data_IF_240971659385
#
_entry.id   IF_240971659385
#
_cell.length_a   1.000
_cell.length_b   1.000
_cell.length_c   1.000
_cell.angle_alpha   90.00
_cell.angle_beta   90.00
_cell.angle_gamma   90.00
#
_symmetry.space_group_name_H-M   'P 1'
#
loop_
_entity.id
_entity.type
_entity.pdbx_description
1 polymer ?
#
# COMPACT_ATOMS: atom_id res chain seq x y z
N UNK A 1 -32.23 -1.75 7.00
CA UNK A 1 -33.11 -1.29 7.21
C UNK A 1 -33.15 -1.00 8.55
N UNK A 2 -33.03 -0.25 9.47
CA UNK A 2 -33.16 -0.38 11.14
C UNK A 2 -34.92 0.26 11.65
N UNK A 3 -35.01 0.20 12.14
CA UNK A 3 -36.39 0.61 13.14
C UNK A 3 -35.53 1.24 15.01
N UNK A 4 -36.25 2.50 15.02
CA UNK A 4 -35.87 2.79 16.38
C UNK A 4 -37.54 2.86 17.35
N UNK A 5 -37.67 2.02 18.46
CA UNK A 5 -39.02 2.41 19.03
C UNK A 5 -38.51 3.06 20.36
N UNK A 6 -39.10 4.30 20.77
CA UNK A 6 -39.23 4.91 22.09
C UNK A 6 -39.78 3.95 22.90
N UNK A 7 -39.09 4.42 24.29
CA UNK A 7 -39.48 3.73 26.03
C UNK A 7 -41.24 4.36 25.78
N UNK A 8 -41.93 5.18 24.80
CA UNK A 8 -43.49 5.24 24.77
C UNK A 8 -43.84 4.17 24.16
N UNK A 9 -43.57 2.84 23.51
CA UNK A 9 -44.11 1.87 22.87
C UNK A 9 -45.30 2.48 21.51
N UNK A 10 -45.63 3.68 21.31
CA UNK A 10 -46.80 3.72 20.32
C UNK A 10 -45.72 4.37 19.18
N UNK A 11 -44.71 4.96 18.72
CA UNK A 11 -43.91 5.41 17.58
C UNK A 11 -42.73 4.62 17.32
N UNK A 12 -42.75 4.32 16.04
CA UNK A 12 -41.83 3.57 15.34
C UNK A 12 -41.25 4.40 13.96
N UNK A 13 -39.77 5.31 14.10
CA UNK A 13 -38.81 5.25 13.47
C UNK A 13 -38.35 4.65 12.69
N UNK A 14 -38.51 4.83 11.43
CA UNK A 14 -37.52 4.06 10.59
C UNK A 14 -36.36 4.73 10.16
N UNK A 15 -35.20 3.88 10.27
CA UNK A 15 -33.49 4.24 10.16
C UNK A 15 -33.31 4.06 8.68
N UNK A 16 -33.52 4.96 7.63
CA UNK A 16 -32.87 5.13 6.43
C UNK A 16 -31.39 5.81 6.62
N UNK A 17 -30.55 5.69 5.11
CA UNK A 17 -29.20 5.84 5.25
C UNK A 17 -28.86 8.00 5.24
N UNK A 18 -29.95 8.47 5.54
CA UNK A 18 -29.92 9.82 5.96
C UNK A 18 -30.10 9.98 7.23
N UNK A 19 -30.44 8.78 8.16
CA UNK A 19 -30.61 9.08 9.73
C UNK A 19 -28.74 8.42 10.30
N UNK A 20 -28.15 7.82 9.22
CA UNK A 20 -27.08 7.42 10.07
C UNK A 20 -25.70 7.96 9.56
N UNK A 21 -25.03 7.96 10.46
CA UNK A 21 -23.36 9.07 10.31
C UNK A 21 -22.65 7.84 10.33
N UNK A 22 -21.36 7.73 9.15
CA UNK A 22 -20.75 6.90 8.89
C UNK A 22 -19.76 7.26 9.55
N UNK A 23 -18.61 5.84 10.00
CA UNK A 23 -16.97 6.18 10.65
C UNK A 23 -16.67 7.19 9.47
N UNK A 24 -15.62 7.86 9.75
CA UNK A 24 -14.70 8.86 8.44
C UNK A 24 -15.26 9.77 8.01
N UNK A 25 -17.01 9.67 8.18
CA UNK A 25 -17.42 11.55 7.65
C UNK A 25 -16.55 12.45 8.95
N UNK A 26 -16.80 13.59 7.96
CA UNK A 26 -16.03 14.57 9.01
C UNK A 26 -17.14 15.83 9.06
N UNK A 27 -18.05 16.14 10.24
CA UNK A 27 -18.99 16.96 10.73
C UNK A 27 -18.62 18.48 10.14
N UNK A 28 -19.79 18.74 9.72
CA UNK A 28 -19.12 20.23 9.00
C UNK A 28 -20.58 21.26 9.20
N UNK A 29 -21.03 22.20 9.98
CA UNK A 29 -21.89 23.40 9.47
C UNK A 29 -22.65 22.77 10.90
N UNK A 30 -22.21 22.26 12.36
CA UNK A 30 -23.05 22.21 13.21
C UNK A 30 -21.97 21.83 14.57
N UNK A 31 -22.90 22.85 15.63
CA UNK A 31 -21.87 23.05 16.65
C UNK A 31 -21.21 21.24 17.49
N UNK A 32 -22.76 20.54 17.63
CA UNK A 32 -22.51 19.19 18.21
C UNK A 32 -23.99 18.01 17.54
N UNK A 33 -23.61 17.47 17.73
CA UNK A 33 -24.54 16.23 17.40
C UNK A 33 -24.64 15.25 18.49
N UNK A 34 -25.71 14.72 19.16
CA UNK A 34 -25.77 13.69 19.77
C UNK A 34 -26.34 12.27 19.24
N UNK A 35 -25.46 11.34 18.83
CA UNK A 35 -26.38 10.10 18.29
C UNK A 35 -26.07 8.73 18.77
N UNK A 36 -26.31 7.95 18.60
CA UNK A 36 -26.39 6.48 19.43
C UNK A 36 -25.28 5.71 18.51
N UNK A 37 -24.58 5.38 19.12
CA UNK A 37 -23.36 4.20 18.48
C UNK A 37 -24.19 2.98 18.10
N UNK A 38 -24.44 2.83 17.04
CA UNK A 38 -25.32 1.45 16.81
C UNK A 38 -23.98 0.38 16.01
N UNK A 39 -23.13 0.71 15.64
CA UNK A 39 -21.78 -0.56 15.23
C UNK A 39 -20.69 0.91 15.73
N UNK A 40 -19.81 -0.61 16.02
CA UNK A 40 -18.14 0.29 16.57
C UNK A 40 -17.35 -0.59 15.99
N UNK A 41 -16.10 -0.14 16.09
CA UNK A 41 -15.12 -0.98 15.81
C UNK A 41 -15.11 -1.52 14.19
N UNK A 42 -14.55 -2.59 14.11
CA UNK A 42 -14.50 -3.56 12.69
C UNK A 42 -15.70 -3.96 11.88
N UNK A 43 -16.88 -3.39 13.15
CA UNK A 43 -18.29 -3.72 12.77
C UNK A 43 -18.84 -2.63 11.78
N UNK A 44 -18.04 -1.72 11.41
CA UNK A 44 -18.63 -0.33 10.74
C UNK A 44 -18.64 -1.01 9.45
N UNK A 45 -19.48 -0.29 8.56
CA UNK A 45 -19.79 -0.12 7.37
C UNK A 45 -18.66 -0.26 6.57
N UNK A 46 -17.96 0.88 7.05
CA UNK A 46 -16.67 1.54 6.23
C UNK A 46 -15.59 0.15 5.90
N UNK A 47 -15.61 -0.17 7.22
CA UNK A 47 -14.18 -1.54 7.61
C UNK A 47 -14.61 -2.55 6.52
N UNK A 48 -16.14 -2.84 6.89
CA UNK A 48 -16.51 -4.33 6.43
C UNK A 48 -16.89 -3.76 4.73
N UNK A 49 -16.37 -2.73 4.25
CA UNK A 49 -16.34 -2.61 2.69
C UNK A 49 -15.00 -2.92 3.01
N UNK A 50 -14.19 -2.59 3.52
CA UNK A 50 -12.30 -2.56 3.36
C UNK A 50 -12.17 -3.94 2.90
N UNK A 51 -11.20 -3.83 2.21
CA UNK A 51 -10.31 -5.41 1.92
C UNK A 51 -9.07 -5.65 2.94
N UNK A 52 -9.19 -6.48 3.62
CA UNK A 52 -8.12 -6.91 4.52
C UNK A 52 -6.76 -6.51 3.78
N UNK A 53 -5.78 -6.02 4.65
CA UNK A 53 -4.05 -5.26 3.96
C UNK A 53 -4.21 -6.95 3.83
N UNK A 54 -3.73 -7.16 3.00
CA UNK A 54 -2.62 -8.12 2.57
C UNK A 54 -0.85 -7.71 2.27
N UNK A 55 0.14 -8.19 2.61
CA UNK A 55 1.69 -8.08 2.70
C UNK A 55 1.55 -8.32 1.15
N UNK A 56 2.31 -7.20 0.72
CA UNK A 56 2.96 -6.70 -0.76
C UNK A 56 4.07 -7.37 -0.93
N UNK A 57 4.25 -8.16 -2.22
CA UNK A 57 5.30 -8.54 -2.25
C UNK A 57 5.97 -8.18 -3.74
N UNK A 58 6.98 -7.63 -4.32
CA UNK A 58 7.83 -7.26 -5.27
C UNK A 58 7.41 -8.21 -5.97
N UNK A 59 7.91 -7.78 -7.40
CA UNK A 59 7.84 -8.40 -8.12
C UNK A 59 9.16 -9.32 -8.75
N UNK A 60 10.17 -8.03 -8.33
CA UNK A 60 11.44 -8.96 -8.34
C UNK A 60 12.26 -10.10 -7.48
N UNK A 61 10.96 -10.22 -6.35
CA UNK A 61 11.11 -11.47 -5.01
C UNK A 61 10.89 -12.69 -6.06
N UNK A 62 10.15 -12.78 -6.91
CA UNK A 62 9.55 -13.98 -7.79
C UNK A 62 10.74 -14.07 -8.54
N UNK A 63 11.64 -13.42 -9.21
CA UNK A 63 12.90 -13.97 -10.05
C UNK A 63 14.02 -14.52 -8.60
N UNK A 64 14.31 -13.55 -7.53
CA UNK A 64 14.90 -14.20 -6.65
C UNK A 64 14.64 -15.51 -6.32
N UNK A 65 13.39 -16.05 -5.90
CA UNK A 65 13.15 -16.86 -5.57
C UNK A 65 13.41 -18.12 -6.27
N UNK A 66 13.24 -17.75 -7.97
CA UNK A 66 13.62 -18.93 -8.71
C UNK A 66 14.81 -19.15 -9.27
N UNK A 67 16.07 -17.78 -8.67
CA UNK A 67 17.46 -18.25 -8.63
C UNK A 67 17.41 -18.87 -7.78
N UNK A 68 17.18 -18.78 -6.43
CA UNK A 68 17.25 -19.63 -5.60
C UNK A 68 16.97 -20.86 -5.68
N UNK A 69 15.57 -21.39 -5.97
CA UNK A 69 15.47 -22.81 -6.43
C UNK A 69 16.29 -23.38 -7.32
N UNK A 70 16.56 -22.60 -8.60
CA UNK A 70 17.43 -23.14 -9.36
C UNK A 70 19.12 -23.36 -8.98
N UNK A 71 19.69 -22.63 -7.97
CA UNK A 71 21.44 -22.43 -7.18
C UNK A 71 20.92 -24.04 -6.18
N UNK A 72 19.66 -24.02 -5.70
CA UNK A 72 19.29 -25.28 -4.85
C UNK A 72 19.12 -26.68 -5.38
N UNK A 73 18.75 -26.38 -6.80
CA UNK A 73 18.98 -27.71 -7.73
C UNK A 73 20.21 -28.01 -8.10
N UNK A 74 20.82 -27.01 -8.78
CA UNK A 74 22.64 -27.45 -9.33
C UNK A 74 23.51 -27.66 -7.59
N UNK A 75 23.25 -27.24 -6.93
CA UNK A 75 24.07 -27.42 -5.46
C UNK A 75 23.81 -29.28 -5.38
N UNK A 76 22.51 -29.80 -5.07
CA UNK A 76 22.27 -30.96 -4.77
C UNK A 76 22.52 -31.96 -5.46
N UNK A 77 22.66 -31.17 -7.03
CA UNK A 77 22.76 -32.05 -8.27
C UNK A 77 24.73 -33.00 -7.77
N UNK A 78 25.07 -31.25 -8.27
CA UNK A 78 26.89 -31.34 -7.50
C UNK A 78 27.33 -32.21 -6.48
N UNK A 79 26.41 -32.11 -5.38
CA UNK A 79 26.68 -33.10 -4.03
C UNK A 79 27.05 -34.51 -4.43
N UNK A 80 25.51 -34.87 -4.84
CA UNK A 80 24.90 -36.35 -5.26
C UNK A 80 26.39 -36.44 -6.11
N UNK A 81 27.07 -35.99 -7.34
CA UNK A 81 27.91 -36.27 -7.94
C UNK A 81 28.77 -36.06 -7.06
N UNK A 82 29.71 -35.54 -6.17
CA UNK A 82 30.64 -35.42 -5.89
C UNK A 82 30.61 -36.83 -4.73
N UNK A 83 29.78 -37.13 -4.56
CA UNK A 83 29.78 -38.14 -3.32
C UNK A 83 29.52 -39.71 -4.08
N UNK A 84 28.83 -39.86 -5.19
CA UNK A 84 29.29 -40.66 -6.43
C UNK A 84 30.74 -41.00 -6.80
N UNK A 85 31.43 -39.67 -7.00
CA UNK A 85 33.20 -40.16 -7.73
C UNK A 85 33.51 -40.35 -6.21
N UNK A 86 33.43 -39.61 -5.02
CA UNK A 86 34.08 -40.13 -3.55
C UNK A 86 34.40 -41.21 -3.54
N UNK A 87 33.08 -41.91 -3.64
CA UNK A 87 32.89 -43.84 -3.62
C UNK A 87 33.67 -44.50 -4.78
N UNK A 88 33.61 -44.22 -5.96
CA UNK A 88 34.44 -44.92 -7.15
C UNK A 88 35.55 -44.70 -6.67
N UNK A 89 36.52 -43.50 -6.43
CA UNK A 89 37.63 -42.98 -6.32
C UNK A 89 37.94 -43.90 -4.88
N UNK A 90 37.46 -44.23 -3.79
CA UNK A 90 37.65 -44.60 -2.19
C UNK A 90 37.69 -46.24 -2.42
N UNK A 91 36.91 -46.70 -3.94
CA UNK A 91 36.59 -48.30 -4.16
C UNK A 91 37.83 -48.39 -4.75
N UNK A 92 38.67 -47.96 -5.77
CA UNK A 92 39.41 -47.73 -6.84
C UNK A 92 40.97 -47.79 -6.44
N UNK A 93 41.07 -46.57 -5.27
CA UNK A 93 42.60 -46.55 -4.66
C UNK A 93 42.83 -46.91 -3.66
N UNK A 94 41.74 -47.15 -2.48
CA UNK A 94 41.76 -47.30 -1.41
C UNK A 94 42.50 -47.98 -0.43
N UNK A 95 43.08 -49.10 -1.06
CA UNK A 95 44.21 -49.79 -1.23
C UNK A 95 45.41 -49.59 -0.67
N UNK A 96 46.14 -48.32 -1.87
CA UNK A 96 47.50 -48.33 -2.42
C UNK A 96 47.86 -46.60 -1.14
N UNK A 97 46.92 -45.95 -0.85
CA UNK A 97 47.21 -44.99 -0.12
C UNK A 97 47.42 -45.25 1.76
N UNK A 98 47.71 -45.35 2.25
CA UNK A 98 48.40 -45.73 3.74
C UNK A 98 47.93 -45.09 4.83
N UNK A 99 47.48 -43.97 4.71
CA UNK A 99 46.16 -43.13 5.52
C UNK A 99 45.55 -42.10 4.79
N UNK A 100 44.31 -42.39 4.73
CA UNK A 100 43.27 -41.56 4.25
C UNK A 100 42.63 -40.81 5.78
N UNK A 101 43.10 -40.51 5.89
CA UNK A 101 42.68 -39.70 7.59
C UNK A 101 41.35 -39.23 8.01
N UNK A 102 40.58 -39.21 6.80
CA UNK A 102 38.93 -38.87 6.87
C UNK A 102 38.21 -40.03 6.68
N UNK A 103 38.74 -41.25 6.76
CA UNK A 103 37.84 -42.36 7.01
C UNK A 103 37.30 -42.69 8.82
N UNK A 104 36.98 -41.33 9.37
CA UNK A 104 36.44 -41.49 10.72
C UNK A 104 34.84 -42.30 10.53
N UNK A 105 34.68 -43.85 10.76
CA UNK A 105 33.98 -44.30 11.39
C UNK A 105 33.66 -46.00 10.89
N UNK A 106 33.64 -46.74 11.49
CA UNK A 106 33.72 -48.64 11.81
C UNK A 106 33.63 -48.74 9.89
N UNK A 107 33.78 -50.17 9.70
CA UNK A 107 34.19 -51.34 8.79
C UNK A 107 32.21 -51.39 8.26
N UNK A 108 31.32 -50.81 9.54
CA UNK A 108 30.17 -51.71 9.79
C UNK A 108 28.71 -50.82 9.29
N UNK A 109 29.57 -49.43 8.52
CA UNK A 109 27.71 -48.55 7.93
C UNK A 109 28.49 -48.95 6.27
N UNK A 110 27.19 -49.55 6.00
CA UNK A 110 27.51 -49.73 4.21
C UNK A 110 27.64 -48.87 3.32
N UNK A 111 27.40 -49.05 2.08
CA UNK A 111 28.05 -48.06 1.41
C UNK A 111 26.71 -47.18 1.43
N UNK A 112 25.74 -47.58 1.66
CA UNK A 112 24.96 -46.54 1.64
C UNK A 112 25.39 -45.31 2.80
N UNK A 113 25.52 -45.49 3.89
CA UNK A 113 25.98 -44.42 4.91
C UNK A 113 27.21 -43.68 4.78
N UNK A 114 27.87 -44.41 3.80
CA UNK A 114 28.80 -43.40 3.50
C UNK A 114 28.56 -42.71 2.13
N UNK A 115 27.65 -43.05 1.55
CA UNK A 115 27.23 -42.18 0.69
C UNK A 115 26.53 -41.08 1.29
N UNK A 116 25.89 -41.08 2.33
CA UNK A 116 25.21 -40.20 3.12
C UNK A 116 25.93 -39.24 3.80
N UNK A 117 26.55 -39.80 4.63
CA UNK A 117 28.03 -39.26 5.51
C UNK A 117 28.42 -38.14 4.26
N UNK A 118 29.29 -38.72 3.19
CA UNK A 118 29.69 -37.85 2.29
C UNK A 118 28.76 -37.17 1.71
N UNK A 119 28.13 -37.21 1.19
CA UNK A 119 26.64 -35.94 0.80
C UNK A 119 26.49 -35.40 1.75
N UNK A 120 26.36 -35.13 2.61
CA UNK A 120 25.88 -34.26 3.88
C UNK A 120 27.25 -33.21 3.79
N UNK A 121 28.52 -33.88 3.91
CA UNK A 121 29.88 -33.24 3.94
C UNK A 121 29.91 -32.42 2.43
N UNK A 122 29.66 -32.26 1.15
CA UNK A 122 29.79 -31.40 0.16
C UNK A 122 28.89 -30.19 -0.22
N UNK A 123 27.42 -30.66 0.78
CA UNK A 123 26.47 -29.47 1.37
C UNK A 123 27.14 -28.65 1.96
N UNK A 124 27.55 -29.06 3.04
CA UNK A 124 28.04 -27.81 3.89
C UNK A 124 28.97 -27.35 3.74
N UNK A 125 30.09 -27.97 2.74
CA UNK A 125 31.02 -27.38 1.31
C UNK A 125 30.36 -26.46 0.92
N UNK A 126 30.04 -26.65 0.09
CA UNK A 126 29.29 -25.88 -1.32
C UNK A 126 27.72 -25.09 -0.53
N UNK A 127 27.58 -25.01 0.91
CA UNK A 127 26.61 -24.30 1.46
C UNK A 127 26.69 -22.53 0.84
N UNK A 128 27.56 -22.35 0.37
CA UNK A 128 28.02 -20.65 -0.03
C UNK A 128 27.54 -20.60 -1.49
N UNK A 129 26.95 -21.84 -2.08
CA UNK A 129 26.57 -21.28 -3.40
C UNK A 129 24.70 -20.80 -3.30
N UNK A 130 24.21 -21.33 -1.78
CA UNK A 130 23.21 -20.45 -1.96
C UNK A 130 23.48 -19.27 -1.07
N UNK A 131 22.78 -17.62 -1.63
CA UNK A 131 23.19 -16.09 -1.08
C UNK A 131 22.38 -16.12 -0.24
N UNK A 132 22.28 -16.76 0.86
CA UNK A 132 21.30 -16.62 1.99
C UNK A 132 21.35 -14.89 2.32
N UNK A 133 23.01 -14.30 2.24
CA UNK A 133 23.61 -12.78 2.26
C UNK A 133 22.78 -12.14 1.35
N UNK A 134 22.16 -12.27 0.32
CA UNK A 134 21.32 -11.55 -1.22
C UNK A 134 19.83 -10.82 -0.58
N UNK A 135 19.37 -11.65 0.09
CA UNK A 135 18.23 -11.42 0.80
C UNK A 135 18.48 -10.45 2.26
N UNK A 136 19.22 -10.56 2.69
CA UNK A 136 19.46 -9.41 3.94
C UNK A 136 20.55 -8.08 3.07
N UNK A 137 20.68 -8.32 2.15
CA UNK A 137 21.76 -7.12 1.56
C UNK A 137 20.35 -6.39 0.51
N UNK A 138 19.61 -6.94 -0.03
CA UNK A 138 18.49 -6.47 -0.47
C UNK A 138 17.34 -5.91 0.21
N UNK A 139 17.03 -6.24 1.73
CA UNK A 139 15.93 -5.68 2.62
C UNK A 139 16.90 -4.55 3.40
N UNK A 140 18.16 -4.26 3.26
CA UNK A 140 18.74 -3.33 3.51
C UNK A 140 18.87 -2.33 2.65
N UNK A 141 18.98 -2.36 1.80
CA UNK A 141 19.05 -1.42 0.16
C UNK A 141 17.37 -1.24 0.45
N UNK A 142 16.71 -1.67 0.54
CA UNK A 142 15.26 -1.33 0.48
C UNK A 142 15.00 -0.55 1.73
N UNK A 143 15.25 -0.32 2.88
CA UNK A 143 15.04 0.54 4.21
C UNK A 143 15.95 1.73 3.94
N UNK A 144 17.60 1.53 3.08
CA UNK A 144 17.94 2.67 2.89
C UNK A 144 17.24 3.60 1.86
N UNK A 145 16.49 2.94 0.65
CA UNK A 145 15.74 3.52 -0.33
C UNK A 145 15.17 4.55 0.73
N UNK A 146 13.91 3.67 1.32
CA UNK A 146 12.81 4.38 1.96
C UNK A 146 13.13 5.56 2.96
N UNK A 147 14.37 5.21 3.67
CA UNK A 147 15.00 6.65 4.31
C UNK A 147 15.58 7.43 3.15
N UNK A 148 15.97 7.59 2.32
CA UNK A 148 15.88 8.49 1.24
C UNK A 148 14.80 9.10 0.49
N UNK A 149 14.06 8.42 0.59
CA UNK A 149 12.32 8.99 -0.20
C UNK A 149 11.80 10.23 0.53
N UNK A 150 11.73 9.68 1.78
CA UNK A 150 11.03 10.08 2.92
C UNK A 150 11.80 11.58 3.48
N UNK A 151 13.30 11.81 3.23
CA UNK A 151 14.09 12.58 3.36
C UNK A 151 13.97 13.96 2.08
N UNK A 152 13.46 13.37 0.96
CA UNK A 152 13.80 13.87 -0.40
C UNK A 152 12.70 15.46 0.05
N UNK A 153 13.21 16.29 -0.67
CA UNK A 153 12.77 17.96 0.56
C UNK A 153 12.25 18.02 -1.31
N UNK A 154 12.34 17.69 -2.76
CA UNK A 154 11.44 18.47 -3.54
C UNK A 154 10.31 17.33 -3.72
N UNK A 155 10.21 16.49 -3.04
CA UNK A 155 8.89 15.94 -3.02
C UNK A 155 7.70 15.83 -2.25
N UNK A 156 8.33 16.88 -0.88
CA UNK A 156 7.73 17.50 -0.34
C UNK A 156 6.63 18.58 -0.09
N UNK A 157 5.13 18.73 0.09
CA UNK A 157 4.40 19.53 -0.37
C UNK A 157 3.03 19.10 1.12
N UNK A 158 3.26 20.34 1.81
CA UNK A 158 2.78 20.76 3.19
C UNK A 158 3.20 19.57 4.14
N UNK A 159 2.91 18.37 3.70
CA UNK A 159 3.21 17.71 4.92
C UNK A 159 4.44 16.56 4.68
N UNK A 160 5.63 16.01 5.57
CA UNK A 160 6.75 15.24 4.86
C UNK A 160 5.87 14.30 4.36
N UNK A 161 6.49 13.50 2.81
CA UNK A 161 5.97 11.83 2.21
C UNK A 161 6.41 10.81 4.10
N UNK A 162 5.38 10.03 3.94
CA UNK A 162 5.02 8.77 4.91
C UNK A 162 5.05 7.22 4.31
N UNK A 163 6.33 7.25 3.86
CA UNK A 163 6.02 5.70 3.36
C UNK A 163 6.06 4.59 4.28
N UNK A 164 4.99 3.29 4.24
CA UNK A 164 4.42 2.43 5.24
C UNK A 164 4.91 1.35 4.69
N UNK A 165 5.29 1.03 3.91
CA UNK A 165 6.39 -0.62 3.44
C UNK A 165 7.55 -0.35 2.76
N UNK A 166 8.35 -0.88 2.80
CA UNK A 166 9.66 -0.82 2.06
C UNK A 166 9.67 -2.03 1.63
N UNK A 167 8.90 -2.87 1.21
CA UNK A 167 9.07 -4.39 0.55
C UNK A 167 8.61 -3.89 -0.97
N UNK A 168 8.22 -2.86 -1.75
CA UNK A 168 7.93 -2.39 -2.58
C UNK A 168 8.39 -1.27 -3.57
N UNK A 169 9.55 -0.79 -3.41
CA UNK A 169 10.12 0.51 -3.28
C UNK A 169 10.71 0.11 -5.00
N UNK A 170 11.20 -1.02 -5.23
CA UNK A 170 11.91 -1.20 -6.67
C UNK A 170 10.44 -0.96 -7.39
N UNK A 171 9.10 -1.94 -7.25
CA UNK A 171 8.01 -1.61 -8.06
C UNK A 171 7.64 -0.43 -8.41
N UNK A 172 7.79 0.87 -7.90
CA UNK A 172 8.02 1.96 -8.04
C UNK A 172 8.44 2.52 -9.34
N UNK A 173 9.54 2.17 -9.86
CA UNK A 173 10.69 2.09 -11.12
C UNK A 173 9.41 1.21 -12.40
N UNK A 174 8.61 0.36 -11.99
CA UNK A 174 7.90 -0.70 -12.84
C UNK A 174 6.80 -0.43 -13.25
N UNK A 175 5.92 1.05 -12.81
CA UNK A 175 4.46 1.14 -12.57
C UNK A 175 4.02 0.82 -14.66
N UNK A 176 3.35 0.22 -15.24
CA UNK A 176 2.72 0.20 -16.32
C UNK A 176 1.90 1.25 -16.07
N UNK A 177 0.75 0.98 -15.55
CA UNK A 177 -0.15 1.99 -15.30
C UNK A 177 -1.08 2.81 -13.62
N UNK A 178 -1.34 4.02 -14.06
CA UNK A 178 -1.67 5.08 -12.83
C UNK A 178 -3.33 4.98 -13.21
N UNK A 179 -4.01 4.65 -11.98
CA UNK A 179 -5.25 4.79 -11.97
C UNK A 179 -5.44 6.24 -11.09
N UNK A 180 -5.71 7.36 -11.45
CA UNK A 180 -5.60 8.29 -10.66
C UNK A 180 -7.69 8.79 -10.64
N UNK A 181 -7.86 9.38 -9.07
CA UNK A 181 -9.30 9.31 -8.91
C UNK A 181 -9.12 10.60 -9.31
N UNK A 182 -10.45 11.40 -9.78
CA UNK A 182 -10.84 12.35 -9.98
C UNK A 182 -10.68 13.53 -8.82
N UNK A 183 -11.54 13.07 -7.91
CA UNK A 183 -12.13 14.57 -6.92
C UNK A 183 -10.83 13.91 -5.79
N UNK A 184 -10.79 14.64 -5.24
CA UNK A 184 -9.43 15.15 -3.88
C UNK A 184 -8.47 14.85 -4.75
N UNK A 185 -8.24 14.29 -5.82
CA UNK A 185 -6.59 13.77 -6.34
C UNK A 185 -6.69 14.84 -7.45
N UNK A 186 -7.12 14.59 -8.34
CA UNK A 186 -6.75 15.99 -9.69
C UNK A 186 -7.40 17.22 -9.32
N UNK A 187 -8.33 17.11 -8.53
CA UNK A 187 -9.05 18.81 -8.14
C UNK A 187 -9.05 18.69 -6.47
N UNK A 188 -8.37 19.75 -6.54
CA UNK A 188 -8.68 20.49 -4.97
C UNK A 188 -10.02 20.95 -4.87
N UNK A 189 -10.91 19.89 -3.61
CA UNK A 189 -12.18 20.39 -3.69
C UNK A 189 -12.78 21.96 -3.28
N UNK A 190 -12.24 22.55 -4.47
CA UNK A 190 -12.87 23.97 -4.37
C UNK A 190 -12.86 24.39 -6.02
N UNK A 191 -14.29 25.02 -5.76
CA UNK A 191 -14.55 25.78 -7.04
C UNK A 191 -14.95 27.02 -6.94
N UNK A 192 -14.18 27.21 -8.10
CA UNK A 192 -13.73 28.83 -7.85
C UNK A 192 -14.69 29.08 -9.20
N UNK A 193 -15.84 30.30 -9.05
CA UNK A 193 -16.31 30.96 -10.41
C UNK A 193 -15.09 31.60 -11.00
N UNK A 194 -15.12 31.16 -12.14
CA UNK A 194 -14.18 32.09 -13.69
C UNK A 194 -14.70 33.04 -14.12
N UNK A 195 -16.22 32.56 -15.28
CA UNK A 195 -16.56 33.47 -15.87
C UNK A 195 -18.35 32.47 -16.06
N UNK A 196 -18.66 33.64 -16.64
CA UNK A 196 -20.23 33.53 -17.16
C UNK A 196 -20.85 33.83 -18.66
N UNK A 197 -21.90 33.73 -19.26
CA UNK A 197 -22.21 33.72 -20.74
C UNK A 197 -23.54 34.57 -20.27
N UNK A 198 -24.22 35.57 -20.65
CA UNK A 198 -25.25 36.14 -20.61
C UNK A 198 -25.85 37.14 -21.73
N UNK A 199 -26.91 36.41 -23.00
CA UNK A 199 -27.32 36.50 -23.51
C UNK A 199 -26.35 36.87 -25.15
N UNK A 200 -25.35 36.15 -24.89
CA UNK A 200 -24.55 36.02 -26.14
C UNK A 200 -23.06 36.50 -25.26
N UNK A 201 -23.36 37.10 -24.65
CA UNK A 201 -22.22 37.97 -24.11
C UNK A 201 -21.06 37.04 -23.38
N UNK A 202 -19.89 37.55 -23.30
CA UNK A 202 -18.78 36.81 -22.29
C UNK A 202 -18.93 37.66 -20.83
N UNK A 203 -18.46 37.04 -19.53
CA UNK A 203 -18.59 38.04 -18.36
C UNK A 203 -17.74 37.41 -17.27
N UNK A 204 -16.38 38.30 -17.55
CA UNK A 204 -15.08 37.46 -16.94
C UNK A 204 -14.54 38.08 -15.74
N UNK A 205 -13.87 38.25 -14.71
CA UNK A 205 -13.28 38.80 -14.22
C UNK A 205 -11.99 39.67 -14.43
N UNK A 206 -11.83 39.31 -15.72
CA UNK A 206 -10.39 39.75 -16.34
C UNK A 206 -10.48 41.08 -17.61
N UNK A 207 -12.28 40.63 -18.14
CA UNK A 207 -12.71 41.33 -18.53
C UNK A 207 -13.47 42.63 -18.03
N UNK A 208 -13.11 43.90 -19.07
CA UNK A 208 -13.87 45.25 -18.92
C UNK A 208 -15.40 44.99 -18.78
N UNK A 209 -15.87 45.18 -18.18
CA UNK A 209 -17.02 45.42 -17.79
C UNK A 209 -18.60 46.02 -18.62
N UNK A 210 -19.05 45.11 -19.96
CA UNK A 210 -19.78 46.16 -20.46
C UNK A 210 -20.77 47.00 -19.97
N UNK A 211 -20.44 48.25 -19.63
CA UNK A 211 -21.39 49.33 -19.04
C UNK A 211 -22.99 49.31 -19.14
N UNK A 212 -23.49 48.07 -19.35
CA UNK A 212 -24.62 48.26 -19.93
C UNK A 212 -25.22 47.69 -18.66
N UNK A 213 -26.42 48.49 -18.02
CA UNK A 213 -27.56 48.30 -16.87
C UNK A 213 -28.07 47.60 -17.81
N UNK A 214 -28.42 46.14 -18.10
CA UNK A 214 -29.20 45.43 -18.45
C UNK A 214 -29.71 44.44 -17.41
N UNK A 215 -31.30 44.68 -17.40
CA UNK A 215 -32.03 44.23 -16.58
C UNK A 215 -31.90 42.74 -16.53
N UNK A 216 -31.60 41.83 -17.26
CA UNK A 216 -31.58 40.22 -18.13
C UNK A 216 -30.20 40.02 -16.97
N UNK A 217 -29.16 40.88 -16.10
CA UNK A 217 -27.84 40.44 -15.87
C UNK A 217 -28.29 40.44 -14.52
N UNK A 218 -29.35 41.72 -13.87
CA UNK A 218 -29.94 41.68 -12.81
C UNK A 218 -30.54 40.47 -12.34
N UNK A 219 -31.77 40.06 -13.22
CA UNK A 219 -32.40 38.72 -13.31
C UNK A 219 -31.46 37.26 -13.08
N UNK A 220 -30.77 37.62 -13.67
CA UNK A 220 -29.77 36.35 -13.78
C UNK A 220 -28.85 36.19 -12.52
N UNK A 221 -28.21 37.18 -12.11
CA UNK A 221 -27.64 37.16 -10.37
C UNK A 221 -28.39 37.01 -9.79
N UNK A 222 -29.77 37.07 -9.77
CA UNK A 222 -30.80 36.81 -8.54
C UNK A 222 -30.99 35.76 -8.92
N UNK A 223 -31.20 34.98 -9.70
CA UNK A 223 -31.44 33.27 -9.65
C UNK A 223 -30.25 32.67 -9.49
N UNK A 224 -29.28 33.39 -9.75
CA UNK A 224 -27.80 32.40 -8.49
C UNK A 224 -27.75 32.39 -7.71
N UNK A 225 -27.97 33.48 -7.36
CA UNK A 225 -28.32 34.11 -5.49
C UNK A 225 -29.27 32.96 -4.67
N UNK A 226 -30.64 33.32 -5.40
CA UNK A 226 -31.82 32.78 -4.57
C UNK A 226 -32.17 30.77 -5.04
N UNK A 227 -31.59 30.25 -6.15
CA UNK A 227 -31.84 28.81 -6.13
C UNK A 227 -31.25 28.34 -5.94
N UNK A 228 -30.07 28.47 -4.85
CA UNK A 228 -29.21 27.25 -4.19
C UNK A 228 -29.44 27.14 -2.51
N UNK A 229 -29.10 25.61 -2.73
CA UNK A 229 -29.16 25.23 -1.18
C UNK A 229 -28.19 25.92 -0.21
N UNK A 230 -27.53 27.05 -0.84
CA UNK A 230 -26.41 27.40 0.10
C UNK A 230 -26.98 27.93 1.24
N UNK A 231 -26.30 27.78 2.61
CA UNK A 231 -26.67 28.33 3.93
C UNK A 231 -25.68 29.57 4.56
N UNK A 232 -25.85 30.75 4.29
CA UNK A 232 -24.89 31.45 4.86
C UNK A 232 -24.19 31.50 6.33
N UNK A 233 -23.77 30.75 7.17
CA UNK A 233 -23.25 30.68 8.67
C UNK A 233 -22.73 32.50 8.45
N UNK A 234 -22.65 32.92 9.35
CA UNK A 234 -21.83 34.67 10.00
C UNK A 234 -21.53 33.95 11.41
N UNK A 235 -20.18 33.34 10.94
CA UNK A 235 -19.32 33.64 12.05
C UNK A 235 -17.85 34.14 11.64
N UNK A 236 -17.54 34.70 13.09
CA UNK A 236 -16.23 35.47 13.59
C UNK A 236 -15.25 34.43 12.78
N UNK A 237 -14.09 34.96 11.74
CA UNK A 237 -13.18 34.56 11.06
C UNK A 237 -12.27 33.58 11.73
N UNK A 238 -11.98 33.63 13.45
CA UNK A 238 -11.20 32.60 14.02
C UNK A 238 -11.42 30.99 14.11
N UNK A 239 -12.33 30.60 13.71
CA UNK A 239 -12.87 29.51 13.69
C UNK A 239 -12.64 28.49 12.53
N UNK A 240 -12.54 29.23 11.06
CA UNK A 240 -12.75 28.27 10.20
C UNK A 240 -10.89 27.82 9.62
N UNK A 241 -10.00 28.81 10.05
CA UNK A 241 -8.21 28.22 9.92
C UNK A 241 -8.04 27.55 11.28
N UNK A 242 -9.15 26.73 12.05
CA UNK A 242 -8.63 25.62 12.82
C UNK A 242 -9.02 24.20 11.90
N UNK A 243 -9.60 24.33 11.45
CA UNK A 243 -10.52 22.99 10.40
C UNK A 243 -9.91 22.32 9.19
N UNK A 244 -8.83 23.42 9.24
CA UNK A 244 -8.01 23.23 8.07
C UNK A 244 -6.81 22.44 8.25
N UNK A 245 -6.26 21.75 9.26
CA UNK A 245 -4.93 21.42 10.28
C UNK A 245 -5.66 20.02 10.30
#
# INVERSE_FOLDING_TARGET
CGRVILSSGSHVYPCDNNNILLRGCVLRITDYVDGLIVYAGNETKVIKSSRHTISKHALIERYINRDVLFSSLILTALCLICAGLSINWNFSYGSQWIFVPFVIGDPYDGVAGQFFINALRFVILFQVMVPIALYVSLDVVRVLQMYTIQRDKHLKYEHPISCRTFTINEDLGQIGYIFSDKTGTLTQNKLVFKAMSIGGLQYSARSELPTENSTIVQHFLTALAVCNTSFMVHEHQELMHRIDY
#
